data_IF_072689190236
#
_entry.id   IF_072689190236
#
_cell.length_a   1.000
_cell.length_b   1.000
_cell.length_c   1.000
_cell.angle_alpha   90.00
_cell.angle_beta   90.00
_cell.angle_gamma   90.00
#
_symmetry.space_group_name_H-M   'P 1'
#
loop_
_entity.id
_entity.type
_entity.pdbx_description
1 polymer ?
#
# COMPACT_ATOMS: atom_id res chain seq x y z
N UNK A 1 -4.22 15.46 3.53
CA UNK A 1 -3.43 15.21 2.35
C UNK A 1 -3.24 16.49 1.88
N UNK A 2 -2.07 16.93 1.05
CA UNK A 2 -2.59 17.31 0.10
C UNK A 2 -1.93 17.30 -1.32
N UNK A 3 -2.70 18.08 -2.62
CA UNK A 3 -2.03 17.26 -3.99
C UNK A 3 -1.11 18.08 -4.41
N UNK A 4 -0.18 16.86 -4.61
CA UNK A 4 1.37 17.78 -5.12
C UNK A 4 1.42 18.59 -6.20
N UNK A 5 0.20 18.45 -7.05
CA UNK A 5 0.66 19.88 -8.37
C UNK A 5 0.03 20.99 -7.59
N UNK A 6 -1.21 21.32 -7.01
CA UNK A 6 -1.92 22.67 -6.71
C UNK A 6 -1.65 23.15 -5.41
N UNK A 7 -0.86 21.97 -4.28
CA UNK A 7 -0.68 22.43 -3.17
C UNK A 7 -2.24 22.66 -1.94
N UNK A 8 -2.89 22.00 -2.75
CA UNK A 8 -4.50 22.37 -2.38
C UNK A 8 -4.62 21.01 -0.98
N UNK A 9 -5.52 21.51 -0.28
CA UNK A 9 -5.99 20.40 0.63
C UNK A 9 -6.89 19.61 -0.46
N UNK A 10 -6.52 18.00 -0.15
CA UNK A 10 -7.45 17.30 -0.52
C UNK A 10 -8.05 16.53 0.43
N UNK A 11 -9.63 16.16 -0.06
CA UNK A 11 -10.18 15.55 0.83
C UNK A 11 -9.97 13.70 0.74
N UNK A 12 -9.50 13.07 1.53
CA UNK A 12 -9.06 11.55 1.68
C UNK A 12 -9.76 11.19 2.91
N UNK A 13 -10.15 9.61 2.06
CA UNK A 13 -10.59 8.60 3.50
C UNK A 13 -9.70 7.54 3.44
N UNK A 14 -9.81 7.05 4.50
CA UNK A 14 -8.55 5.85 5.05
C UNK A 14 -9.01 4.92 5.38
N UNK A 15 -9.57 4.01 5.09
CA UNK A 15 -10.16 2.33 5.48
C UNK A 15 -9.24 1.65 5.98
N UNK A 16 -8.99 0.90 6.71
CA UNK A 16 -8.76 -0.21 7.08
C UNK A 16 -9.72 -1.38 6.77
N UNK A 17 -9.04 -2.39 5.67
CA UNK A 17 -9.93 -3.84 4.57
C UNK A 17 -9.77 -4.29 5.12
N UNK A 18 -8.47 -4.84 5.82
CA UNK A 18 -8.29 -5.95 6.67
C UNK A 18 -7.57 -6.78 7.09
N UNK A 19 -6.87 -7.58 7.19
CA UNK A 19 -5.93 -8.70 6.28
C UNK A 19 -6.03 -9.78 5.80
N UNK A 20 -4.62 -9.66 4.84
CA UNK A 20 -4.48 -11.19 3.48
C UNK A 20 -2.71 -11.27 3.61
N UNK A 21 -3.13 -12.57 3.25
CA UNK A 21 -1.93 -13.47 2.31
C UNK A 21 -1.46 -12.41 1.41
N UNK A 22 0.01 -12.01 1.16
CA UNK A 22 0.89 -11.45 0.29
C UNK A 22 2.02 -12.39 0.14
N UNK A 23 2.91 -12.62 -1.20
CA UNK A 23 3.71 -13.12 -1.48
C UNK A 23 4.86 -12.07 -1.67
N UNK A 24 5.79 -11.91 -0.89
CA UNK A 24 6.76 -10.70 -0.43
C UNK A 24 8.09 -11.32 -0.31
N UNK A 25 8.93 -11.07 -1.27
CA UNK A 25 10.57 -11.54 -1.62
C UNK A 25 10.62 -13.08 -1.56
N UNK A 26 9.56 -13.61 -1.69
CA UNK A 26 9.43 -15.15 -2.25
C UNK A 26 8.76 -15.77 -0.66
N UNK A 27 8.59 -14.77 0.04
CA UNK A 27 7.83 -15.72 0.98
C UNK A 27 6.26 -15.08 1.03
N UNK A 28 5.79 -15.90 1.85
CA UNK A 28 4.18 -16.06 1.77
C UNK A 28 4.02 -15.57 3.33
N UNK A 29 3.33 -13.99 3.65
CA UNK A 29 3.48 -13.35 4.85
C UNK A 29 1.90 -12.56 4.91
N UNK A 30 1.79 -12.45 6.23
CA UNK A 30 0.44 -11.73 6.39
C UNK A 30 0.60 -10.35 6.45
N UNK A 31 -0.23 -9.48 5.85
CA UNK A 31 -0.26 -8.11 5.64
C UNK A 31 -1.66 -7.47 5.90
N UNK A 32 -1.18 -6.39 7.22
CA UNK A 32 -2.87 -4.92 7.37
C UNK A 32 -3.18 -4.59 5.73
N UNK A 33 -4.12 -4.51 5.18
CA UNK A 33 -4.36 -4.02 3.65
C UNK A 33 -5.55 -2.36 4.64
N UNK A 34 -4.86 -1.64 3.71
CA UNK A 34 -5.04 -0.30 3.86
C UNK A 34 -5.87 0.42 1.97
N UNK A 35 -7.28 0.92 2.55
CA UNK A 35 -7.37 1.81 1.07
C UNK A 35 -7.76 2.97 1.55
N UNK A 36 -6.67 3.96 0.75
CA UNK A 36 -6.98 4.94 0.40
C UNK A 36 -7.75 5.74 -0.54
N UNK A 37 -8.75 6.57 -0.21
CA UNK A 37 -9.24 7.02 -1.78
C UNK A 37 -9.64 8.79 -1.85
N UNK A 38 -9.34 8.92 -3.00
CA UNK A 38 -8.83 10.59 -3.32
C UNK A 38 -9.14 10.70 -4.36
N UNK A 39 -8.61 11.73 -5.10
CA UNK A 39 -8.52 11.69 -6.57
C UNK A 39 -7.95 10.25 -7.61
N UNK A 40 -7.40 9.22 -6.44
CA UNK A 40 -7.06 8.10 -7.05
C UNK A 40 -6.99 7.04 -5.88
N UNK A 41 -7.85 6.36 -5.72
CA UNK A 41 -8.06 5.09 -4.88
C UNK A 41 -6.50 4.07 -4.92
N UNK A 42 -6.32 4.00 -3.66
CA UNK A 42 -4.78 3.25 -3.73
C UNK A 42 -5.63 2.22 -2.78
N UNK A 43 -3.97 1.06 -2.52
CA UNK A 43 -4.57 -0.18 -2.10
C UNK A 43 -3.11 -0.05 -1.44
N UNK A 44 -2.80 -0.26 -0.37
CA UNK A 44 -1.59 -0.04 0.33
C UNK A 44 -1.62 -1.11 1.36
N UNK A 45 -0.30 -1.77 1.12
CA UNK A 45 -0.01 -3.41 2.21
C UNK A 45 1.06 -3.21 2.84
N UNK A 46 0.83 -3.44 4.13
CA UNK A 46 2.22 -3.32 5.22
C UNK A 46 1.94 -4.49 5.92
N UNK A 47 3.54 -5.25 6.42
CA UNK A 47 3.31 -6.62 7.75
C UNK A 47 2.94 -5.72 8.75
N UNK A 48 3.34 -7.11 9.59
CA UNK A 48 2.61 -6.76 10.74
C UNK A 48 3.35 -6.09 11.73
N UNK A 49 4.71 -5.58 11.23
CA UNK A 49 4.98 -4.67 11.95
C UNK A 49 5.17 -3.31 11.02
N UNK A 50 4.22 -2.71 10.12
CA UNK A 50 3.88 -1.20 9.78
C UNK A 50 5.21 -1.30 8.57
N UNK A 51 5.83 -2.27 8.38
CA UNK A 51 6.73 -1.87 6.88
C UNK A 51 6.29 -1.90 5.73
N UNK A 52 6.03 -0.59 4.76
CA UNK A 52 5.86 -1.22 3.52
C UNK A 52 6.34 -2.30 2.56
N UNK A 53 4.91 -3.18 2.33
CA UNK A 53 5.13 -4.54 1.33
C UNK A 53 4.62 -4.03 0.13
N UNK A 54 4.03 -2.94 -0.29
CA UNK A 54 3.54 -3.02 -1.97
C UNK A 54 2.30 -1.96 -1.76
N UNK A 55 1.74 -1.89 -2.85
CA UNK A 55 0.50 -0.74 -3.62
C UNK A 55 0.39 -1.23 -4.60
N UNK A 56 -0.89 -0.50 -4.75
CA UNK A 56 -1.50 -1.20 -6.30
C UNK A 56 -2.66 -0.23 -6.75
N UNK A 57 -2.83 0.50 -7.90
CA UNK A 57 -3.95 1.64 -8.46
C UNK A 57 -4.20 1.25 -9.53
N UNK A 58 -5.51 2.02 -9.75
CA UNK A 58 -5.87 1.98 -11.62
C UNK A 58 -6.07 3.39 -11.72
N UNK A 59 -5.22 3.45 -13.25
CA UNK A 59 -5.20 4.91 -13.64
C UNK A 59 -4.80 4.42 -15.27
N UNK A 60 -5.85 5.35 -16.10
CA UNK A 60 -6.24 5.12 -17.73
C UNK A 60 -6.90 3.45 -17.57
N UNK A 61 -7.23 2.94 -16.95
CA UNK A 61 -8.18 1.31 -17.21
C UNK A 61 -6.96 0.45 -16.62
N UNK A 62 -5.74 0.57 -16.37
CA UNK A 62 -4.76 -0.15 -16.41
C UNK A 62 -4.29 -0.16 -14.85
N UNK A 63 -4.33 -1.51 -14.51
CA UNK A 63 -3.94 -1.65 -13.03
C UNK A 63 -2.80 -2.01 -12.78
N UNK A 64 -1.83 -1.11 -12.16
CA UNK A 64 -0.22 -0.96 -11.81
C UNK A 64 -0.52 -1.27 -10.06
N UNK A 65 1.01 -2.31 -10.67
CA UNK A 65 0.98 -2.97 -8.63
C UNK A 65 2.96 -2.82 -8.77
N UNK A 66 3.15 -2.62 -7.45
CA UNK A 66 4.44 -2.21 -6.83
C UNK A 66 4.40 -3.37 -5.78
N UNK A 67 5.44 -3.72 -5.62
CA UNK A 67 5.55 -5.17 -4.42
C UNK A 67 6.89 -4.86 -4.30
N UNK A 68 7.30 -5.23 -3.16
CA UNK A 68 8.43 -5.54 -2.19
C UNK A 68 9.19 -7.02 -3.06
N UNK A 69 10.35 -7.04 -3.53
CA UNK A 69 10.82 -7.84 -4.25
C UNK A 69 12.06 -8.69 -3.36
N UNK A 70 12.70 -7.81 -1.99
CA UNK A 70 13.61 -8.31 -1.50
C UNK A 70 12.78 -9.13 0.21
N UNK A 71 13.34 -9.89 0.12
CA UNK A 71 12.99 -10.94 1.68
C UNK A 71 12.80 -9.34 2.65
N UNK A 72 12.10 -9.90 3.59
CA UNK A 72 11.36 -9.16 4.71
C UNK A 72 12.39 -9.90 6.02
N UNK A 73 13.96 -8.84 6.12
CA UNK A 73 14.88 -9.05 6.87
C UNK A 73 14.40 -8.65 7.95
N UNK A 74 14.71 -9.34 9.32
CA UNK A 74 13.93 -8.48 10.42
C UNK A 74 15.01 -7.31 10.70
N UNK A 75 14.09 -6.58 11.30
CA UNK A 75 14.79 -4.85 11.78
C UNK A 75 15.73 -5.10 12.55
N UNK A 76 17.13 -4.47 12.48
CA UNK A 76 17.81 -4.62 13.31
C UNK A 76 17.47 -4.39 14.93
N UNK A 77 18.02 -5.15 15.57
CA UNK A 77 17.44 -5.20 17.59
C UNK A 77 17.85 -3.98 17.90
#
# INVERSE_FOLDING_TARGET
MIDAETGARMPISVTRVGRETRNVGGASIQTDHIRVRGTLTVDLWYDLSGRWVGCAFTVRGQRIEYRLTTPLTAAPA
#
